data_IF_315699121815
#
_entry.id   IF_315699121815
#
_cell.length_a   1.000
_cell.length_b   1.000
_cell.length_c   1.000
_cell.angle_alpha   90.00
_cell.angle_beta   90.00
_cell.angle_gamma   90.00
#
_symmetry.space_group_name_H-M   'P 1'
#
loop_
_entity.id
_entity.type
_entity.pdbx_description
1 polymer ?
#
# COMPACT_ATOMS: atom_id res chain seq x y z
N UNK A 1 21.84 -19.57 32.97
CA UNK A 1 22.20 -19.94 31.70
C UNK A 1 21.62 -19.08 30.92
N UNK A 2 21.53 -17.57 30.53
CA UNK A 2 20.53 -17.63 29.24
C UNK A 2 20.31 -18.06 28.44
N UNK A 3 18.80 -18.53 28.16
CA UNK A 3 18.49 -19.75 26.98
C UNK A 3 18.16 -18.40 26.43
N UNK A 4 19.13 -18.04 24.68
CA UNK A 4 18.79 -17.72 23.37
C UNK A 4 17.70 -18.44 22.61
N UNK A 5 16.89 -17.87 23.10
CA UNK A 5 15.17 -17.80 22.55
C UNK A 5 15.95 -17.88 21.35
N UNK A 6 15.81 -19.07 20.55
CA UNK A 6 16.43 -18.98 19.52
C UNK A 6 14.78 -19.43 18.63
N UNK A 7 14.77 -18.07 17.43
CA UNK A 7 12.94 -17.68 16.70
C UNK A 7 13.02 -19.03 16.28
N UNK A 8 11.65 -20.02 16.29
CA UNK A 8 11.18 -20.86 15.69
C UNK A 8 11.36 -20.34 14.34
N UNK A 9 11.03 -19.09 14.04
CA UNK A 9 11.20 -18.96 12.50
C UNK A 9 11.90 -17.87 11.67
N UNK A 10 13.18 -18.02 12.30
CA UNK A 10 14.29 -16.76 11.82
C UNK A 10 14.56 -16.36 10.47
N UNK A 11 14.27 -16.85 9.63
CA UNK A 11 14.32 -16.80 8.31
C UNK A 11 12.62 -16.58 7.79
N UNK A 12 11.82 -15.92 8.35
CA UNK A 12 10.47 -15.59 7.61
C UNK A 12 10.99 -14.25 7.24
N UNK A 13 10.46 -13.80 5.71
CA UNK A 13 10.83 -12.42 4.75
C UNK A 13 9.25 -12.12 4.25
N UNK A 14 8.51 -12.90 4.60
CA UNK A 14 6.96 -12.75 3.87
C UNK A 14 6.00 -13.15 4.98
N UNK A 15 5.18 -12.21 4.75
CA UNK A 15 4.25 -13.12 5.97
C UNK A 15 2.23 -12.14 5.25
N UNK A 16 1.65 -13.30 5.82
CA UNK A 16 0.16 -12.71 5.29
C UNK A 16 -0.73 -12.92 6.27
N UNK A 17 -1.43 -11.49 7.00
CA UNK A 17 -2.24 -11.56 8.25
C UNK A 17 -3.59 -11.56 7.59
N UNK A 18 -4.37 -12.05 8.41
CA UNK A 18 -6.20 -12.21 8.07
C UNK A 18 -6.67 -11.71 9.47
N UNK A 19 -7.38 -10.56 9.44
CA UNK A 19 -8.00 -10.04 10.84
C UNK A 19 -9.64 -10.25 10.40
N UNK A 20 -10.13 -10.56 11.51
CA UNK A 20 -11.94 -10.85 11.57
C UNK A 20 -12.40 -10.07 12.86
N UNK A 21 -13.40 -10.35 13.14
CA UNK A 21 -14.21 -8.61 13.41
C UNK A 21 -13.86 -8.65 14.83
N UNK A 22 -13.49 -9.52 15.41
CA UNK A 22 -12.64 -9.38 17.09
C UNK A 22 -11.18 -9.31 17.21
N UNK A 23 -10.33 -8.69 17.17
CA UNK A 23 -8.99 -8.84 17.41
C UNK A 23 -8.43 -8.42 18.65
N UNK A 24 -7.46 -9.48 19.73
CA UNK A 24 -7.24 -8.30 20.86
C UNK A 24 -6.30 -8.01 20.35
N UNK A 25 -5.96 -6.64 21.57
CA UNK A 25 -4.70 -5.49 21.02
C UNK A 25 -3.84 -6.23 21.70
N UNK A 26 -2.80 -5.83 20.60
CA UNK A 26 -1.22 -6.81 20.97
C UNK A 26 -1.07 -8.12 20.52
N UNK A 27 -2.21 -8.50 20.03
CA UNK A 27 -1.92 -10.04 19.43
C UNK A 27 -0.90 -10.17 18.71
N UNK A 28 -0.30 -9.51 17.53
CA UNK A 28 0.77 -9.37 16.73
C UNK A 28 2.16 -9.41 17.36
N UNK A 29 2.39 -8.43 18.60
CA UNK A 29 3.49 -8.88 19.07
C UNK A 29 3.66 -10.47 19.84
N UNK A 30 2.88 -11.24 20.14
CA UNK A 30 2.95 -12.28 20.15
C UNK A 30 3.85 -13.09 19.17
N UNK A 31 3.52 -12.23 17.60
CA UNK A 31 4.25 -13.09 16.44
C UNK A 31 5.95 -12.97 16.89
N UNK A 32 6.27 -12.07 17.82
CA UNK A 32 7.48 -11.87 17.58
C UNK A 32 8.33 -12.95 18.26
N UNK A 33 8.00 -13.88 18.91
CA UNK A 33 8.11 -14.80 19.50
C UNK A 33 8.67 -16.01 18.99
N UNK A 34 7.82 -15.87 17.43
CA UNK A 34 8.02 -16.82 16.87
C UNK A 34 9.24 -16.56 15.46
N UNK A 35 8.99 -14.79 14.97
CA UNK A 35 9.70 -14.74 13.82
C UNK A 35 10.60 -13.26 14.13
N UNK A 36 11.38 -12.94 13.14
CA UNK A 36 11.84 -11.25 13.37
C UNK A 36 11.23 -10.77 12.52
N UNK A 37 10.52 -10.11 12.70
CA UNK A 37 9.92 -8.92 12.90
C UNK A 37 10.49 -8.12 11.66
N UNK A 38 11.85 -7.91 12.17
CA UNK A 38 12.48 -6.66 11.14
C UNK A 38 12.89 -7.36 9.49
N UNK A 39 13.15 -8.33 9.69
CA UNK A 39 13.13 -9.67 8.62
C UNK A 39 11.72 -9.41 7.16
N UNK A 40 10.71 -8.78 7.99
CA UNK A 40 9.82 -8.91 6.69
C UNK A 40 9.78 -8.36 5.49
N UNK A 41 10.15 -8.25 4.48
CA UNK A 41 10.12 -7.03 3.42
C UNK A 41 9.20 -7.33 2.38
N UNK A 42 7.51 -8.48 2.51
CA UNK A 42 6.69 -8.11 2.28
C UNK A 42 5.48 -8.66 2.89
N UNK A 43 4.59 -8.25 3.20
CA UNK A 43 3.09 -8.33 4.03
C UNK A 43 1.76 -8.11 2.86
N UNK A 44 1.03 -9.00 3.11
CA UNK A 44 -0.15 -8.83 2.52
C UNK A 44 -0.85 -8.94 4.38
N UNK A 45 -2.34 -7.98 3.83
CA UNK A 45 -3.16 -7.96 5.35
C UNK A 45 -4.26 -8.10 4.81
N UNK A 46 -4.86 -8.65 5.19
CA UNK A 46 -6.92 -8.93 5.03
C UNK A 46 -7.64 -8.59 5.95
N UNK A 47 -8.64 -8.32 5.72
CA UNK A 47 -9.42 -7.59 6.03
C UNK A 47 -11.13 -8.00 5.51
N UNK A 48 -12.40 -8.30 6.28
CA UNK A 48 -13.38 -8.40 5.75
C UNK A 48 -14.17 -6.54 6.40
N UNK A 49 -13.48 -7.03 7.39
CA UNK A 49 -13.88 -5.59 8.48
C UNK A 49 -12.92 -4.83 9.12
N UNK A 50 -12.24 -3.96 8.09
CA UNK A 50 -11.83 -2.77 7.87
C UNK A 50 -12.66 -1.84 8.51
N UNK A 51 -13.20 -1.40 9.46
CA UNK A 51 -14.20 -0.57 9.64
C UNK A 51 -13.43 0.42 10.33
N UNK A 52 -14.27 1.91 10.91
CA UNK A 52 -13.91 2.59 11.45
C UNK A 52 -13.86 2.27 13.35
N UNK A 53 -14.72 1.27 13.53
CA UNK A 53 -14.83 0.72 14.57
C UNK A 53 -14.06 -0.38 15.20
N UNK A 54 -13.45 -0.61 14.07
CA UNK A 54 -12.28 -1.86 14.83
C UNK A 54 -10.44 -0.86 14.94
N UNK A 55 -10.71 0.30 15.53
CA UNK A 55 -9.45 1.29 15.93
C UNK A 55 -8.52 0.10 16.27
N UNK A 56 -8.84 -1.00 17.64
CA UNK A 56 -7.75 -1.88 18.02
C UNK A 56 -7.22 -2.81 17.02
N UNK A 57 -7.81 -2.75 15.83
CA UNK A 57 -6.66 -3.61 14.73
C UNK A 57 -6.00 -2.75 13.93
N UNK A 58 -6.37 -1.68 13.72
CA UNK A 58 -5.18 -0.73 13.04
C UNK A 58 -4.68 -0.25 13.83
N UNK A 59 -4.40 -0.15 15.20
CA UNK A 59 -3.55 0.33 16.22
C UNK A 59 -2.34 -0.91 16.32
N UNK A 60 -3.13 -2.23 16.22
CA UNK A 60 -2.36 -3.15 16.43
C UNK A 60 -1.89 -3.86 14.74
N UNK A 61 -2.03 -3.50 13.78
CA UNK A 61 -1.41 -3.35 12.40
C UNK A 61 -0.17 -2.50 12.33
N UNK A 62 -0.35 -1.30 12.86
CA UNK A 62 0.42 -0.14 12.70
C UNK A 62 1.86 0.12 13.66
N UNK A 63 1.42 -0.85 14.97
CA UNK A 63 3.00 -1.16 16.10
C UNK A 63 3.68 -2.45 15.24
N UNK A 64 2.81 -3.22 14.60
CA UNK A 64 3.67 -4.61 13.99
C UNK A 64 4.50 -3.93 12.66
N UNK A 65 3.75 -3.14 11.76
CA UNK A 65 4.49 -2.43 10.51
C UNK A 65 5.36 -2.03 10.96
N UNK A 66 5.40 -1.00 12.12
CA UNK A 66 6.78 -0.56 12.40
C UNK A 66 7.94 -1.37 13.11
N UNK A 67 7.43 -2.36 13.21
CA UNK A 67 8.91 -3.43 13.78
C UNK A 67 9.15 -4.06 12.58
N UNK A 68 8.86 -3.78 11.14
CA UNK A 68 9.16 -4.57 10.01
C UNK A 68 9.72 -3.28 9.48
N UNK A 69 10.76 -3.02 9.70
CA UNK A 69 11.64 -2.05 9.28
C UNK A 69 12.13 -1.82 7.70
N UNK A 70 12.72 -3.26 7.25
CA UNK A 70 12.93 -4.02 5.93
C UNK A 70 11.10 -3.82 4.87
N UNK A 71 10.33 -3.48 5.47
CA UNK A 71 9.32 -3.73 5.06
C UNK A 71 9.45 -2.67 3.56
N UNK A 72 9.15 -3.52 1.89
CA UNK A 72 9.63 -3.35 1.22
C UNK A 72 8.54 -2.95 -0.18
N UNK A 73 7.27 -3.86 0.61
CA UNK A 73 6.45 -4.51 -0.25
C UNK A 73 5.15 -5.02 0.78
N UNK A 74 3.87 -3.67 0.30
CA UNK A 74 2.84 -3.85 1.43
C UNK A 74 1.82 -4.01 0.71
N UNK A 75 0.52 -4.85 0.54
CA UNK A 75 -0.69 -5.17 0.08
C UNK A 75 -1.56 -4.98 1.38
N UNK A 76 -2.69 -4.22 0.94
CA UNK A 76 -3.85 -4.09 1.88
C UNK A 76 -5.23 -4.47 0.60
N UNK A 77 -5.76 -5.62 1.66
CA UNK A 77 -6.73 -6.39 0.58
C UNK A 77 -8.38 -6.18 1.34
N UNK A 78 -9.36 -5.72 0.99
CA UNK A 78 -10.38 -5.73 2.05
C UNK A 78 -11.15 -6.15 0.92
N UNK A 79 -12.40 -7.18 2.19
CA UNK A 79 -13.62 -7.02 1.21
C UNK A 79 -15.12 -6.25 1.52
N UNK A 80 -14.78 -5.39 1.81
CA UNK A 80 -15.70 -3.77 2.03
C UNK A 80 -16.75 -3.52 0.45
N UNK A 81 -17.50 -3.27 0.99
CA UNK A 81 -18.20 -1.93 -0.22
C UNK A 81 -18.02 -1.03 0.10
N UNK A 82 -18.35 -0.13 -1.08
CA UNK A 82 -17.59 0.99 -1.58
C UNK A 82 -18.00 1.91 -0.70
N UNK A 83 -18.95 1.92 0.76
CA UNK A 83 -19.62 2.49 1.69
C UNK A 83 -18.53 2.35 3.02
N UNK A 84 -18.53 1.25 2.85
CA UNK A 84 -17.46 1.03 4.10
C UNK A 84 -15.59 1.18 3.85
N UNK A 85 -16.08 0.98 2.33
CA UNK A 85 -14.08 1.61 2.39
C UNK A 85 -14.13 2.92 2.40
N UNK A 86 -14.85 3.82 1.91
CA UNK A 86 -14.88 5.81 2.13
C UNK A 86 -14.35 5.70 3.83
N UNK A 87 -15.17 4.94 4.96
CA UNK A 87 -15.20 5.20 6.07
C UNK A 87 -14.05 4.97 6.70
N UNK A 88 -12.81 3.77 6.15
CA UNK A 88 -12.44 3.19 6.87
C UNK A 88 -10.86 3.64 5.46
N UNK A 89 -10.98 4.24 4.62
CA UNK A 89 -9.89 4.48 3.95
C UNK A 89 -8.56 5.94 4.37
N UNK A 90 -9.09 6.51 5.41
CA UNK A 90 -8.15 6.92 6.29
C UNK A 90 -7.28 6.61 7.25
N UNK A 91 -8.08 5.66 8.12
CA UNK A 91 -7.16 4.59 8.82
C UNK A 91 -6.20 3.42 8.20
N UNK A 92 -6.84 3.05 7.26
CA UNK A 92 -6.12 2.05 5.56
C UNK A 92 -4.65 2.81 5.30
N UNK A 93 -4.93 4.24 5.19
CA UNK A 93 -3.39 5.16 4.70
C UNK A 93 -2.76 5.74 6.02
N UNK A 94 -3.22 5.20 6.83
CA UNK A 94 -2.31 5.90 8.48
C UNK A 94 -1.64 4.55 8.59
N UNK A 95 -1.63 3.38 8.15
CA UNK A 95 -0.89 2.48 8.61
C UNK A 95 0.29 2.11 7.85
N UNK A 96 0.05 2.72 6.72
CA UNK A 96 0.94 2.53 5.60
C UNK A 96 2.20 3.52 5.94
N UNK A 97 3.46 2.77 5.44
CA UNK A 97 5.25 3.31 5.94
C UNK A 97 5.06 4.40 4.94
N UNK A 98 6.20 5.08 4.56
CA UNK A 98 6.35 6.34 3.92
C UNK A 98 7.73 5.26 3.26
N UNK A 99 8.33 4.27 3.78
CA UNK A 99 9.33 3.79 3.11
C UNK A 99 9.03 2.65 2.09
N UNK A 100 7.78 2.01 2.04
CA UNK A 100 7.24 1.30 1.17
C UNK A 100 7.51 1.26 -0.30
N UNK A 101 8.08 0.74 -1.12
CA UNK A 101 8.53 0.92 -2.65
C UNK A 101 7.58 0.34 -3.50
N UNK A 102 6.84 -0.72 -2.96
CA UNK A 102 5.31 -1.45 -3.98
C UNK A 102 4.31 -1.76 -2.68
N UNK A 103 3.12 -0.78 -3.44
CA UNK A 103 2.24 -0.95 -2.38
C UNK A 103 0.81 -1.40 -3.42
N UNK A 104 -0.08 -2.18 -2.78
CA UNK A 104 -1.45 -3.23 -3.19
C UNK A 104 -2.39 -2.07 -2.48
N UNK A 105 -3.31 -1.53 -2.61
CA UNK A 105 -4.48 -0.99 -1.93
C UNK A 105 -5.81 -0.93 -2.89
N UNK A 106 -6.73 -0.76 -1.61
CA UNK A 106 -7.97 -0.51 -2.35
C UNK A 106 -8.06 1.15 -2.61
N UNK A 107 -8.55 1.64 -3.64
CA UNK A 107 -8.93 3.12 -4.13
C UNK A 107 -10.51 3.04 -4.68
N UNK A 108 -11.38 4.61 -4.71
CA UNK A 108 -12.15 4.52 -4.77
C UNK A 108 -12.65 5.86 -5.22
N UNK A 109 -11.34 6.76 -4.84
CA UNK A 109 -11.23 8.59 -5.38
C UNK A 109 -10.13 9.24 -6.10
N UNK A 110 -9.96 9.61 -6.87
CA UNK A 110 -8.29 10.36 -7.45
C UNK A 110 -7.85 11.24 -5.75
N UNK A 111 -8.26 11.82 -5.13
CA UNK A 111 -7.89 12.52 -4.19
C UNK A 111 -7.27 11.35 -2.99
N UNK A 112 -7.25 10.49 -3.06
CA UNK A 112 -6.69 8.75 -2.48
C UNK A 112 -5.41 9.04 -2.60
N UNK A 113 -5.20 8.50 -4.46
CA UNK A 113 -4.25 8.48 -4.86
C UNK A 113 -2.94 9.66 -4.24
N UNK A 114 -3.34 10.94 -4.62
CA UNK A 114 -2.84 12.08 -4.33
C UNK A 114 -2.04 12.13 -3.15
N UNK A 115 -2.40 12.08 -1.81
CA UNK A 115 -2.76 11.42 -0.44
C UNK A 115 -1.76 10.32 -0.35
N UNK A 116 -1.40 8.80 -1.09
CA UNK A 116 -0.82 8.30 -0.97
C UNK A 116 0.62 8.70 -1.43
N UNK A 117 0.71 9.57 -3.07
CA UNK A 117 2.26 9.87 -3.37
C UNK A 117 2.05 10.75 -2.77
N UNK A 118 1.81 11.69 -1.51
CA UNK A 118 2.50 12.76 -0.88
C UNK A 118 3.47 12.08 -0.14
N UNK A 119 2.31 10.99 1.15
CA UNK A 119 3.55 10.17 2.33
C UNK A 119 4.26 9.51 1.78
N UNK A 120 4.06 8.70 0.66
CA UNK A 120 5.15 7.90 0.28
C UNK A 120 5.99 8.02 -0.83
N UNK A 121 6.82 8.48 -0.58
CA UNK A 121 8.11 9.15 -1.44
C UNK A 121 8.55 8.13 -1.92
N UNK A 122 9.01 6.95 -1.78
CA UNK A 122 9.86 5.54 -2.36
C UNK A 122 8.72 4.91 -2.49
N UNK A 123 7.57 5.16 -2.83
CA UNK A 123 7.16 4.06 -4.19
C UNK A 123 7.48 4.38 -5.86
N UNK A 124 7.69 3.03 -6.16
CA UNK A 124 8.27 2.43 -7.21
C UNK A 124 7.02 2.10 -8.02
N UNK A 125 6.22 1.23 -7.31
CA UNK A 125 5.31 0.26 -7.94
C UNK A 125 4.07 0.61 -6.75
N UNK A 126 2.61 1.11 -7.48
CA UNK A 126 1.25 0.86 -7.19
C UNK A 126 0.21 0.02 -7.88
N UNK A 127 -0.27 -0.89 -7.32
CA UNK A 127 -1.57 -1.89 -7.74
C UNK A 127 -2.98 -1.93 -6.94
N UNK A 128 -3.41 -0.35 -7.84
CA UNK A 128 -5.01 0.19 -7.22
C UNK A 128 -5.58 -1.49 -7.45
N UNK A 129 -6.54 -1.98 -6.75
CA UNK A 129 -7.86 -2.55 -6.62
C UNK A 129 -9.06 -1.44 -6.67
N UNK A 130 -9.63 -1.53 -7.96
CA UNK A 130 -10.64 -0.97 -8.85
C UNK A 130 -11.26 -1.98 -8.94
N UNK A 131 -12.81 -1.85 -8.11
CA UNK A 131 -13.82 -2.05 -8.71
C UNK A 131 -14.62 -1.71 -9.54
N UNK A 132 -14.32 -0.88 -10.35
CA UNK A 132 -15.50 0.03 -11.23
C UNK A 132 -14.46 0.36 -12.46
N UNK A 133 -14.91 -0.74 -13.80
CA UNK A 133 -13.91 -0.43 -14.79
C UNK A 133 -13.78 1.07 -15.24
N UNK A 134 -15.02 2.29 -15.19
CA UNK A 134 -14.57 3.68 -15.38
C UNK A 134 -13.16 4.24 -14.61
N UNK A 135 -13.75 3.92 -13.81
CA UNK A 135 -12.63 4.63 -12.48
C UNK A 135 -11.27 4.35 -12.63
N UNK A 136 -10.95 2.74 -13.38
CA UNK A 136 -9.50 2.77 -13.71
C UNK A 136 -9.00 3.26 -14.85
N UNK A 137 -10.09 4.09 -15.42
CA UNK A 137 -9.57 4.88 -16.86
C UNK A 137 -9.02 6.69 -16.17
N UNK A 138 -10.11 6.88 -15.18
CA UNK A 138 -9.70 8.04 -14.80
C UNK A 138 -8.33 7.97 -14.17
N UNK A 139 -8.50 6.64 -13.41
CA UNK A 139 -6.31 6.61 -12.58
C UNK A 139 -5.78 6.76 -13.49
N UNK A 140 -5.47 6.25 -14.81
CA UNK A 140 -4.89 6.42 -15.85
C UNK A 140 -4.65 7.35 -16.62
N UNK A 141 -5.65 7.82 -17.32
CA UNK A 141 -5.53 9.46 -17.55
C UNK A 141 -4.96 10.53 -16.42
N UNK A 142 -5.08 10.53 -14.88
CA UNK A 142 -4.86 10.83 -14.33
C UNK A 142 -3.18 10.74 -14.03
N UNK A 143 -2.55 9.76 -14.26
CA UNK A 143 -1.21 9.87 -14.10
C UNK A 143 -0.54 10.21 -15.41
N UNK A 144 -1.04 9.70 -16.42
CA UNK A 144 -0.79 10.50 -17.77
C UNK A 144 -0.47 12.05 -17.78
N UNK A 145 -1.62 12.70 -17.12
CA UNK A 145 -1.79 14.13 -16.86
C UNK A 145 -0.90 14.67 -15.87
N UNK A 146 -0.68 13.91 -15.00
CA UNK A 146 0.20 14.42 -13.65
C UNK A 146 1.52 14.21 -13.31
N UNK A 147 2.32 13.48 -14.41
CA UNK A 147 3.22 13.12 -14.38
C UNK A 147 3.83 12.18 -15.62
N UNK A 148 5.57 12.46 -15.33
CA UNK A 148 6.38 12.28 -16.37
C UNK A 148 6.83 10.62 -16.39
N UNK A 149 7.05 9.66 -17.31
CA UNK A 149 7.53 8.26 -17.53
C UNK A 149 6.75 7.32 -16.59
N UNK A 150 5.85 7.99 -15.69
CA UNK A 150 4.95 6.65 -15.33
C UNK A 150 4.29 5.46 -16.46
N UNK A 151 4.22 4.46 -16.45
CA UNK A 151 3.29 3.48 -17.28
C UNK A 151 2.43 2.75 -16.43
N UNK A 152 1.65 2.68 -17.27
CA UNK A 152 -0.13 2.04 -16.64
C UNK A 152 -0.34 0.84 -16.85
N UNK A 153 -0.98 0.01 -16.62
CA UNK A 153 -1.12 -1.16 -17.08
C UNK A 153 -2.60 -1.66 -16.27
N UNK A 154 -3.79 -1.83 -17.31
CA UNK A 154 -5.12 -2.30 -16.68
C UNK A 154 -5.22 -3.83 -16.69
N UNK A 155 -6.08 -4.43 -15.45
CA UNK A 155 -6.26 -5.81 -15.35
C UNK A 155 -8.15 -5.79 -14.92
N UNK A 156 -7.95 -6.83 -14.33
CA UNK A 156 -9.80 -7.04 -14.16
C UNK A 156 -9.75 -6.40 -13.11
N UNK A 157 -10.36 -5.41 -12.76
CA UNK A 157 -10.39 -4.89 -11.31
C UNK A 157 -9.11 -4.32 -10.96
N UNK A 158 -8.24 -3.87 -11.87
CA UNK A 158 -7.07 -3.52 -11.33
C UNK A 158 -6.57 -2.60 -12.11
N UNK A 159 -5.83 -1.39 -11.77
CA UNK A 159 -4.65 -0.72 -12.50
C UNK A 159 -3.31 -1.03 -11.45
N UNK A 160 -2.56 -0.97 -12.77
CA UNK A 160 -0.82 -1.28 -12.01
C UNK A 160 -0.19 0.12 -12.87
N UNK A 161 0.19 0.97 -11.33
CA UNK A 161 1.43 1.85 -12.13
C UNK A 161 2.61 1.87 -11.95
N UNK A 162 3.66 1.95 -12.81
CA UNK A 162 4.83 2.22 -12.58
C UNK A 162 5.03 3.80 -12.03
N UNK A 163 5.51 4.01 -10.90
CA UNK A 163 5.54 5.84 -10.48
C UNK A 163 6.93 6.43 -11.50
N UNK A 164 6.94 6.95 -12.57
CA UNK A 164 7.85 7.88 -12.57
C UNK A 164 7.69 8.90 -12.09
N UNK A 165 8.12 10.31 -12.35
CA UNK A 165 8.72 11.71 -11.33
C UNK A 165 7.16 12.51 -11.95
N UNK A 166 6.60 13.50 -10.69
CA UNK A 166 5.50 14.17 -10.87
C UNK A 166 6.21 15.27 -11.55
N UNK A 167 4.99 15.57 -12.34
CA UNK A 167 5.21 17.09 -13.16
C UNK A 167 5.44 18.05 -11.99
N UNK A 168 6.01 18.92 -11.42
CA UNK A 168 5.95 20.12 -11.23
C UNK A 168 5.71 20.81 -12.00
N UNK A 169 4.96 21.50 -11.94
CA UNK A 169 4.82 23.16 -12.27
C UNK A 169 5.64 24.19 -12.25
N UNK A 170 6.41 23.53 -12.62
CA UNK A 170 8.03 24.36 -12.82
C UNK A 170 7.40 25.83 -14.16
N UNK A 171 6.88 26.79 -14.39
CA UNK A 171 7.29 27.91 -14.90
C UNK A 171 7.98 27.87 -15.33
N UNK A 172 9.26 27.28 -16.18
CA UNK A 172 10.48 27.58 -16.91
C UNK A 172 10.64 26.92 -18.22
N UNK A 173 10.10 27.04 -19.63
CA UNK A 173 10.52 27.44 -21.03
C UNK A 173 10.43 26.09 -21.55
N UNK A 174 9.56 25.66 -22.50
CA UNK A 174 9.39 24.91 -23.44
C UNK A 174 11.50 24.76 -23.92
N UNK A 175 11.15 23.13 -24.15
CA UNK A 175 12.53 22.89 -24.94
C UNK A 175 11.73 20.89 -25.43
N UNK A 176 11.37 21.45 -26.89
CA UNK A 176 11.02 20.83 -28.11
C UNK A 176 12.17 19.48 -27.76
N UNK A 177 11.67 18.49 -27.17
CA UNK A 177 11.69 17.31 -27.53
C UNK A 177 10.95 16.40 -28.31
N UNK A 178 10.71 16.30 -29.52
CA UNK A 178 10.13 15.11 -30.51
C UNK A 178 11.23 13.99 -30.21
N UNK A 179 10.23 13.06 -29.31
CA UNK A 179 10.75 11.95 -29.40
C UNK A 179 9.96 10.89 -30.24
N UNK A 180 10.38 10.31 -30.98
CA UNK A 180 9.73 9.56 -32.24
C UNK A 180 9.25 8.32 -31.37
N UNK A 181 7.67 7.96 -32.19
CA UNK A 181 7.28 6.27 -32.13
C UNK A 181 7.95 5.64 -32.55
N UNK A 182 8.42 4.45 -31.74
CA UNK A 182 8.13 3.23 -32.73
C UNK A 182 7.17 2.07 -32.80
N UNK A 183 6.83 1.39 -33.90
CA UNK A 183 5.47 0.94 -33.59
C UNK A 183 5.24 -0.10 -33.26
#
# INVERSE_FOLDING_TARGET
EATTNQLLFPKVTKVSIEFYEEWPLLSLQSLSIFINISQIVHMTLRSYYFSEYNQNVFIGIRNFIEQAQNLSSLIIQTGLYRYKLNLAIDNIHSIIPNHVKHLGIPINTIEQIQMILDRCNQLTTIKFDVRLTKFSEEIIKWFTDNTIDSTCSKGYKMVCVWIGTKKTQSTEINVDHKRMKFC
#
